data_IF_520497790148
#
_entry.id   IF_520497790148
#
_cell.length_a   1.000
_cell.length_b   1.000
_cell.length_c   1.000
_cell.angle_alpha   90.00
_cell.angle_beta   90.00
_cell.angle_gamma   90.00
#
_symmetry.space_group_name_H-M   'P 1'
#
loop_
_entity.id
_entity.type
_entity.pdbx_description
1 polymer ?
#
# COMPACT_ATOMS: atom_id res chain seq x y z
N UNK A 1 18.96 7.36 -2.97
CA UNK A 1 17.82 8.37 -3.33
C UNK A 1 16.44 7.13 -3.58
N UNK A 2 15.18 7.38 -3.03
CA UNK A 2 13.94 6.58 -3.21
C UNK A 2 13.55 6.30 -4.83
N UNK A 3 13.55 5.36 -5.70
CA UNK A 3 13.43 4.74 -6.59
C UNK A 3 11.51 4.18 -6.74
N UNK A 4 11.44 4.35 -8.34
CA UNK A 4 10.14 3.97 -8.69
C UNK A 4 9.40 2.19 -8.30
N UNK A 5 10.66 1.60 -8.37
CA UNK A 5 10.76 0.34 -8.16
C UNK A 5 10.23 0.11 -6.87
N UNK A 6 11.21 0.86 -5.90
CA UNK A 6 11.27 0.55 -4.25
C UNK A 6 9.91 0.98 -3.73
N UNK A 7 9.44 2.12 -4.14
CA UNK A 7 8.21 2.89 -4.03
C UNK A 7 7.20 1.90 -4.28
N UNK A 8 7.08 1.08 -5.15
CA UNK A 8 6.09 0.20 -5.18
C UNK A 8 6.02 -0.82 -4.50
N UNK A 9 7.03 -1.48 -3.89
CA UNK A 9 6.94 -2.45 -3.36
C UNK A 9 6.52 -1.78 -1.96
N UNK A 10 7.05 -0.77 -1.57
CA UNK A 10 6.37 -0.20 -0.23
C UNK A 10 4.76 0.25 -0.47
N UNK A 11 4.64 0.52 -1.36
CA UNK A 11 3.15 0.55 -2.19
C UNK A 11 2.12 -0.39 -1.62
N UNK A 12 2.85 -1.61 -2.20
CA UNK A 12 2.14 -2.60 -2.31
C UNK A 12 2.05 -3.55 -1.59
N UNK A 13 3.25 -3.19 -0.39
CA UNK A 13 2.92 -4.28 0.94
C UNK A 13 2.53 -3.77 1.95
N UNK A 14 1.55 -2.13 1.94
CA UNK A 14 0.74 -1.83 2.65
C UNK A 14 -0.62 -2.50 1.94
N UNK A 15 -1.08 -2.33 0.42
CA UNK A 15 -2.08 -2.83 -0.26
C UNK A 15 -1.91 -2.97 -1.64
N UNK A 16 -2.05 -3.61 -2.07
CA UNK A 16 -2.08 -4.26 -3.48
C UNK A 16 -3.15 -4.23 -4.20
N UNK A 17 -3.41 -3.46 -5.05
CA UNK A 17 -5.29 -3.58 -5.48
C UNK A 17 -5.55 -4.89 -6.15
N UNK A 18 -4.56 -5.41 -6.79
CA UNK A 18 -4.71 -6.83 -7.30
C UNK A 18 -5.63 -8.00 -6.32
N UNK A 19 -5.26 -7.67 -5.23
CA UNK A 19 -5.74 -8.36 -3.80
C UNK A 19 -7.66 -8.80 -4.01
N UNK A 20 -7.98 -7.34 -4.66
CA UNK A 20 -9.26 -7.20 -4.82
C UNK A 20 -9.77 -7.12 -6.06
N UNK A 21 -9.29 -7.35 -7.24
CA UNK A 21 -9.95 -7.42 -8.32
C UNK A 21 -9.92 -9.24 -8.98
N UNK A 22 -8.63 -9.83 -8.38
CA UNK A 22 -8.65 -11.43 -8.16
C UNK A 22 -10.28 -12.18 -7.98
N UNK A 23 -10.82 -11.59 -6.89
CA UNK A 23 -12.45 -12.19 -6.20
C UNK A 23 -13.26 -11.68 -7.18
N UNK A 24 -13.21 -10.54 -7.73
CA UNK A 24 -13.99 -9.93 -8.44
C UNK A 24 -14.52 -10.45 -9.56
N UNK A 25 -13.19 -10.79 -10.34
CA UNK A 25 -13.25 -11.17 -11.92
C UNK A 25 -13.83 -13.04 -11.68
N UNK A 26 -13.93 -13.33 -10.47
CA UNK A 26 -14.15 -14.69 -10.22
C UNK A 26 -15.75 -14.79 -10.18
N UNK A 27 -15.97 -13.73 -9.41
CA UNK A 27 -17.58 -13.61 -9.24
C UNK A 27 -18.59 -12.85 -10.56
N UNK A 28 -17.97 -12.17 -11.38
CA UNK A 28 -18.04 -11.53 -12.46
C UNK A 28 -19.32 -11.82 -13.24
N UNK A 29 -20.25 -11.25 -13.28
CA UNK A 29 -22.03 -11.85 -13.84
C UNK A 29 -23.05 -12.73 -12.90
N UNK A 30 -22.11 -13.32 -11.61
CA UNK A 30 -22.78 -13.80 -10.75
C UNK A 30 -23.47 -12.35 -9.58
N UNK A 31 -25.35 -12.73 -9.82
CA UNK A 31 -26.39 -11.47 -9.38
C UNK A 31 -25.77 -11.34 -7.58
N UNK A 32 -25.48 -10.53 -6.87
CA UNK A 32 -25.40 -10.33 -5.59
C UNK A 32 -24.22 -9.97 -5.27
N UNK A 33 -23.27 -10.99 -5.65
CA UNK A 33 -21.94 -11.08 -5.25
C UNK A 33 -21.23 -9.79 -5.28
N UNK A 34 -21.19 -9.00 -6.05
CA UNK A 34 -20.20 -7.98 -5.48
C UNK A 34 -21.06 -6.91 -4.64
N UNK A 35 -22.40 -7.15 -3.74
CA UNK A 35 -22.40 -6.74 -2.99
C UNK A 35 -21.86 -7.08 -1.91
N UNK A 36 -21.86 -8.60 -1.74
CA UNK A 36 -21.00 -9.53 -0.65
C UNK A 36 -19.66 -9.14 -0.69
N UNK A 37 -19.37 -8.96 -1.64
CA UNK A 37 -17.99 -8.71 -1.54
C UNK A 37 -17.46 -7.62 -0.60
N UNK A 38 -18.36 -6.05 -0.76
CA UNK A 38 -18.48 -5.25 -0.21
C UNK A 38 -18.72 -5.30 0.44
N UNK A 39 -19.74 -6.01 1.28
CA UNK A 39 -20.54 -6.69 3.02
C UNK A 39 -18.75 -6.55 3.63
N UNK A 40 -18.16 -7.74 3.00
CA UNK A 40 -17.46 -8.49 3.75
C UNK A 40 -16.14 -8.03 3.58
N UNK A 41 -15.49 -7.18 3.13
CA UNK A 41 -14.69 -6.36 2.46
C UNK A 41 -13.66 -6.74 3.75
N UNK A 42 -12.32 -7.48 3.77
CA UNK A 42 -11.42 -7.07 4.36
C UNK A 42 -10.23 -5.79 4.82
N UNK A 43 -10.00 -6.02 5.82
CA UNK A 43 -9.27 -4.79 6.20
C UNK A 43 -8.33 -3.75 5.39
N UNK A 44 -8.11 -2.86 4.85
CA UNK A 44 -7.45 -2.23 4.30
C UNK A 44 -6.64 -0.95 5.49
N UNK A 45 -5.25 -0.92 5.04
CA UNK A 45 -4.43 0.01 5.49
C UNK A 45 -4.42 1.33 4.87
N UNK A 46 -3.58 2.57 5.46
CA UNK A 46 -2.65 3.30 4.90
C UNK A 46 -1.98 3.50 4.71
N UNK A 47 -0.77 4.21 4.07
CA UNK A 47 0.64 4.05 4.06
C UNK A 47 1.25 4.72 5.30
N UNK A 48 0.37 5.32 5.96
CA UNK A 48 0.83 6.33 7.18
C UNK A 48 1.03 5.58 8.77
N UNK A 49 0.52 4.22 7.88
CA UNK A 49 0.60 2.53 9.44
C UNK A 49 1.87 2.08 9.50
N UNK A 50 2.60 2.36 8.19
CA UNK A 50 3.89 1.92 7.77
C UNK A 50 4.57 2.65 8.32
N UNK A 51 5.76 2.64 9.39
CA UNK A 51 6.43 2.99 9.80
C UNK A 51 8.19 2.59 9.04
N UNK A 52 8.20 3.77 8.51
CA UNK A 52 9.37 3.60 7.46
C UNK A 52 10.90 4.12 7.91
N UNK A 53 11.88 3.11 8.43
CA UNK A 53 13.34 3.81 8.42
C UNK A 53 13.99 3.87 7.10
N UNK A 54 14.88 5.18 6.90
CA UNK A 54 15.42 5.50 5.74
C UNK A 54 16.77 5.99 5.92
N UNK A 55 18.30 5.43 5.67
CA UNK A 55 19.27 6.01 5.34
C UNK A 55 19.66 7.06 4.61
N UNK A 56 18.79 7.09 3.72
CA UNK A 56 18.73 8.58 2.61
C UNK A 56 17.46 9.94 3.50
N UNK A 57 17.66 11.15 3.99
CA UNK A 57 17.08 11.89 4.46
C UNK A 57 16.48 12.30 3.26
N UNK A 58 16.41 12.54 2.07
CA UNK A 58 15.87 12.80 1.10
C UNK A 58 14.59 11.99 0.29
N UNK A 59 14.73 10.40 1.13
CA UNK A 59 13.85 9.19 0.41
C UNK A 59 12.97 9.73 2.00
N UNK A 60 13.47 9.87 2.76
CA UNK A 60 12.51 9.56 4.13
C UNK A 60 11.62 11.02 3.84
N UNK A 61 12.01 12.32 3.44
CA UNK A 61 10.96 13.45 3.32
C UNK A 61 10.09 12.73 2.10
N UNK A 62 10.46 12.47 1.05
CA UNK A 62 9.67 12.47 -0.11
C UNK A 62 8.41 11.25 0.82
N UNK A 63 8.96 10.22 0.96
CA UNK A 63 7.91 9.24 1.45
C UNK A 63 6.66 9.88 2.66
N UNK A 64 7.36 10.87 3.07
CA UNK A 64 6.55 11.75 4.24
C UNK A 64 5.51 12.58 3.74
N UNK A 65 6.01 13.32 2.51
CA UNK A 65 4.80 13.54 1.59
C UNK A 65 4.21 13.19 0.84
N UNK A 66 4.46 11.87 0.50
CA UNK A 66 3.31 10.61 -0.29
C UNK A 66 2.95 10.20 0.92
N UNK A 67 2.52 10.19 1.68
CA UNK A 67 1.51 9.83 3.15
C UNK A 67 1.87 8.51 4.09
N UNK A 68 3.27 8.32 3.56
CA UNK A 68 3.99 7.39 4.67
C UNK A 68 4.43 7.84 6.26
N UNK A 69 4.65 7.73 6.89
CA UNK A 69 5.02 7.64 8.25
C UNK A 69 6.65 6.98 8.07
N UNK A 70 7.62 8.42 7.93
CA UNK A 70 8.83 7.92 7.28
C UNK A 70 10.02 8.54 8.32
N UNK A 71 10.96 7.94 8.58
CA UNK A 71 12.14 8.97 9.56
C UNK A 71 13.39 8.26 9.37
N UNK A 72 14.49 9.95 9.23
CA UNK A 72 15.68 9.75 8.50
C UNK A 72 16.70 8.67 9.76
N UNK A 73 17.33 8.13 9.57
CA UNK A 73 18.22 7.39 10.22
C UNK A 73 19.70 7.00 9.86
N UNK A 74 20.87 7.68 9.84
CA UNK A 74 22.02 7.64 9.12
C UNK A 74 22.57 6.29 10.13
N UNK A 75 22.91 5.84 8.91
CA UNK A 75 23.95 4.84 8.77
C UNK A 75 25.52 5.51 9.45
N UNK A 76 25.71 4.61 10.42
CA UNK A 76 26.82 4.75 11.45
C UNK A 76 28.20 4.52 10.39
#
# INVERSE_FOLDING_TARGET
>A
PLDQPTLKRLVHLVYDVRRDDAPLRKVAGIPGEFDKLRKNYLERREWSSLYVICDDASAASLLCKLGFNAVHHPAR
#
